data_IF_731031843992
#
_entry.id   IF_731031843992
#
_cell.length_a   1.000
_cell.length_b   1.000
_cell.length_c   1.000
_cell.angle_alpha   90.00
_cell.angle_beta   90.00
_cell.angle_gamma   90.00
#
_symmetry.space_group_name_H-M   'P 1'
#
loop_
_entity.id
_entity.type
_entity.pdbx_description
1 polymer ?
#
# COMPACT_ATOMS: atom_id res chain seq x y z
N UNK A 1 -35.54 -12.12 -1.79
CA UNK A 1 -34.05 -12.86 -1.65
C UNK A 1 -33.96 -12.73 0.24
N UNK A 2 -33.25 -13.41 0.74
CA UNK A 2 -33.11 -13.31 2.05
C UNK A 2 -32.04 -12.56 1.86
N UNK A 3 -31.56 -11.95 2.99
CA UNK A 3 -30.76 -10.76 3.42
C UNK A 3 -29.30 -11.35 2.99
N UNK A 4 -28.77 -12.45 3.25
CA UNK A 4 -27.68 -12.98 2.91
C UNK A 4 -27.67 -13.10 1.71
N UNK A 5 -27.96 -13.58 1.01
CA UNK A 5 -28.44 -14.12 -0.72
C UNK A 5 -28.18 -12.78 -1.18
N UNK A 6 -28.62 -11.57 -1.10
CA UNK A 6 -28.56 -10.33 -1.94
C UNK A 6 -27.48 -9.56 -1.20
N UNK A 7 -26.47 -9.86 -0.11
CA UNK A 7 -25.24 -9.39 0.71
C UNK A 7 -24.29 -10.48 -0.72
N UNK A 8 -24.43 -11.22 -0.80
CA UNK A 8 -23.52 -12.16 -1.37
C UNK A 8 -23.55 -11.75 -3.08
N UNK A 9 -25.24 -11.57 -3.38
CA UNK A 9 -24.80 -11.10 -4.73
C UNK A 9 -24.25 -9.92 -4.87
N UNK A 10 -24.59 -8.45 -4.35
CA UNK A 10 -24.67 -7.29 -4.83
C UNK A 10 -23.36 -6.81 -4.04
N UNK A 11 -22.64 -7.06 -3.16
CA UNK A 11 -21.50 -7.07 -2.30
C UNK A 11 -20.16 -8.18 -2.66
N UNK A 12 -20.46 -9.07 -2.66
CA UNK A 12 -19.21 -10.40 -2.64
C UNK A 12 -19.15 -10.48 -4.03
N UNK A 13 -20.20 -10.84 -4.46
CA UNK A 13 -19.91 -11.54 -6.03
C UNK A 13 -19.52 -10.30 -7.19
N UNK A 14 -20.12 -8.83 -6.56
CA UNK A 14 -19.44 -7.74 -7.82
C UNK A 14 -17.67 -7.56 -7.11
N UNK A 15 -17.04 -7.71 -5.65
CA UNK A 15 -16.24 -7.96 -5.33
C UNK A 15 -15.09 -8.63 -5.50
N UNK A 16 -15.33 -9.98 -5.91
CA UNK A 16 -15.06 -10.97 -6.31
C UNK A 16 -14.57 -10.94 -8.29
N UNK A 17 -15.90 -9.99 -9.00
CA UNK A 17 -15.52 -9.59 -10.10
C UNK A 17 -14.57 -8.32 -10.30
N UNK A 18 -14.80 -7.48 -8.93
CA UNK A 18 -13.35 -6.21 -9.47
C UNK A 18 -11.94 -6.93 -9.18
N UNK A 19 -11.58 -7.93 -8.04
CA UNK A 19 -10.34 -8.98 -8.01
C UNK A 19 -9.91 -9.48 -9.08
N UNK A 20 -10.94 -10.10 -9.47
CA UNK A 20 -11.10 -11.25 -10.87
C UNK A 20 -10.63 -10.18 -12.32
N UNK A 21 -11.09 -9.01 -11.82
CA UNK A 21 -11.30 -8.49 -13.50
C UNK A 21 -10.06 -7.59 -13.30
N UNK A 22 -9.59 -6.74 -12.27
CA UNK A 22 -7.74 -6.36 -12.18
C UNK A 22 -7.19 -7.24 -12.38
N UNK A 23 -7.11 -8.49 -12.03
CA UNK A 23 -6.01 -9.25 -12.03
C UNK A 23 -5.91 -10.04 -13.73
N UNK A 24 -6.99 -10.16 -14.60
CA UNK A 24 -6.92 -9.96 -15.72
C UNK A 24 -6.36 -9.25 -16.59
N UNK A 25 -6.95 -7.90 -16.61
CA UNK A 25 -6.80 -6.66 -16.81
C UNK A 25 -5.23 -6.35 -16.69
N UNK A 26 -4.35 -6.71 -15.55
CA UNK A 26 -3.14 -6.37 -15.28
C UNK A 26 -2.00 -7.26 -15.78
N UNK A 27 -2.84 -8.29 -15.51
CA UNK A 27 -1.54 -9.86 -15.83
C UNK A 27 -1.51 -9.84 -17.12
N UNK A 28 -2.80 -9.96 -17.88
CA UNK A 28 -2.85 -10.69 -19.45
C UNK A 28 -1.85 -9.53 -20.41
N UNK A 29 -1.23 -10.13 -21.61
CA UNK A 29 -0.51 -9.46 -22.50
C UNK A 29 -1.44 -9.76 -23.73
N UNK A 30 -2.67 -10.17 -23.58
CA UNK A 30 -3.73 -10.05 -24.99
C UNK A 30 -4.72 -9.02 -24.47
N UNK A 31 -4.62 -8.13 -25.44
CA UNK A 31 -5.39 -6.83 -25.32
C UNK A 31 -6.84 -7.10 -25.61
N UNK A 32 -7.14 -7.90 -25.72
CA UNK A 32 -9.04 -8.48 -25.92
C UNK A 32 -9.32 -8.57 -23.85
N UNK A 33 -8.55 -9.41 -23.66
CA UNK A 33 -8.43 -10.03 -22.08
C UNK A 33 -8.32 -8.61 -21.16
N UNK A 34 -7.63 -8.29 -21.75
CA UNK A 34 -6.86 -6.59 -20.95
C UNK A 34 -8.63 -5.90 -20.74
N UNK A 35 -8.70 -5.53 -22.16
CA UNK A 35 -9.84 -4.56 -21.88
C UNK A 35 -11.33 -5.40 -21.16
N UNK A 36 -11.58 -6.80 -21.61
CA UNK A 36 -12.55 -7.72 -20.98
C UNK A 36 -12.46 -7.65 -19.24
N UNK A 37 -11.07 -8.18 -18.82
CA UNK A 37 -10.68 -7.52 -17.13
C UNK A 37 -11.18 -5.92 -16.43
N UNK A 38 -10.52 -5.13 -17.95
CA UNK A 38 -10.86 -3.64 -17.51
C UNK A 38 -12.33 -3.64 -17.32
N UNK A 39 -13.51 -3.75 -18.27
CA UNK A 39 -14.70 -4.11 -18.04
C UNK A 39 -15.15 -4.64 -16.88
N UNK A 40 -15.13 -5.95 -16.95
CA UNK A 40 -15.36 -6.82 -15.64
C UNK A 40 -14.78 -5.95 -14.54
N UNK A 41 -13.83 -5.80 -14.00
CA UNK A 41 -13.17 -4.80 -12.80
C UNK A 41 -14.09 -3.65 -12.38
N UNK A 42 -13.72 -2.44 -13.39
CA UNK A 42 -14.85 -1.64 -13.40
C UNK A 42 -16.84 -1.94 -13.00
N UNK A 43 -17.01 -2.71 -13.90
CA UNK A 43 -18.61 -3.05 -13.55
C UNK A 43 -18.78 -3.56 -12.43
N UNK A 44 -17.82 -4.50 -11.76
CA UNK A 44 -17.89 -4.93 -10.51
C UNK A 44 -17.77 -3.65 -8.80
N UNK A 45 -17.02 -2.63 -9.63
CA UNK A 45 -16.37 -1.47 -8.36
C UNK A 45 -17.43 -0.74 -8.52
N UNK A 46 -18.05 -0.81 -9.93
CA UNK A 46 -19.52 0.63 -9.93
C UNK A 46 -20.63 -0.07 -9.54
N UNK A 47 -20.80 -1.47 -9.22
CA UNK A 47 -22.17 -2.56 -8.70
C UNK A 47 -21.54 -2.06 -6.92
N UNK A 48 -20.14 -2.31 -6.43
CA UNK A 48 -19.85 -2.21 -4.92
C UNK A 48 -19.98 -0.92 -4.58
N UNK A 49 -20.02 0.00 -5.47
CA UNK A 49 -20.28 1.63 -5.00
C UNK A 49 -21.66 1.80 -4.75
N UNK A 50 -22.27 1.02 -5.63
CA UNK A 50 -23.99 0.87 -5.82
C UNK A 50 -24.64 0.33 -4.62
N UNK A 51 -24.00 -0.33 -3.87
CA UNK A 51 -24.24 -1.56 -2.59
C UNK A 51 -24.91 -0.60 -1.03
N UNK A 52 -24.56 1.11 -0.93
CA UNK A 52 -25.56 1.63 -0.05
C UNK A 52 -26.89 1.75 -0.57
N UNK A 53 -27.42 2.06 -1.81
CA UNK A 53 -28.59 1.94 -2.66
C UNK A 53 -29.39 1.07 -3.04
N UNK A 54 -28.76 -0.58 -3.07
CA UNK A 54 -29.56 -1.55 -3.21
C UNK A 54 -29.56 -2.35 -2.52
N UNK A 55 -29.10 -2.14 -1.18
CA UNK A 55 -28.98 -3.16 0.11
C UNK A 55 -29.36 -1.77 1.04
N UNK A 56 -30.65 -2.28 1.79
CA UNK A 56 -31.10 -1.50 2.52
C UNK A 56 -30.57 -2.18 4.30
N UNK A 57 -29.45 -1.50 4.54
CA UNK A 57 -28.86 -2.28 5.97
C UNK A 57 -28.42 -3.56 5.93
N UNK A 58 -27.31 -3.54 5.42
CA UNK A 58 -26.52 -4.57 5.80
C UNK A 58 -24.48 -4.19 6.07
N UNK A 59 -23.76 -4.93 7.30
CA UNK A 59 -22.39 -4.31 7.28
C UNK A 59 -21.71 -4.66 6.41
N UNK A 60 -22.41 -5.23 4.97
CA UNK A 60 -21.83 -5.18 3.78
C UNK A 60 -21.90 -3.82 3.22
N UNK A 61 -22.94 -3.28 3.17
CA UNK A 61 -23.59 -1.68 2.64
C UNK A 61 -22.86 -0.77 3.57
N UNK A 62 -22.80 -0.75 4.50
CA UNK A 62 -22.05 0.10 5.38
C UNK A 62 -20.45 0.09 5.19
N UNK A 63 -19.79 -0.85 4.91
CA UNK A 63 -18.99 -0.87 4.11
C UNK A 63 -18.47 -0.70 2.54
N UNK A 64 -19.66 -0.27 1.67
CA UNK A 64 -19.31 -0.32 0.58
C UNK A 64 -19.61 1.28 0.84
N UNK A 65 -20.79 1.74 1.43
CA UNK A 65 -20.68 3.49 1.27
C UNK A 65 -19.48 4.01 1.96
N UNK A 66 -18.54 3.56 2.97
CA UNK A 66 -17.33 3.85 3.50
C UNK A 66 -16.58 4.27 2.12
N UNK A 67 -16.59 3.05 1.41
CA UNK A 67 -15.53 2.94 0.58
C UNK A 67 -15.91 4.08 -0.57
N UNK A 68 -16.93 4.00 -1.18
CA UNK A 68 -17.41 4.98 -1.56
C UNK A 68 -17.05 6.91 -0.81
N UNK A 69 -17.05 6.99 -0.25
CA UNK A 69 -16.47 8.24 0.61
C UNK A 69 -15.46 8.26 0.59
N UNK A 70 -13.94 7.08 0.53
CA UNK A 70 -13.25 7.65 0.50
C UNK A 70 -12.35 7.56 -0.45
N UNK A 71 -13.34 7.06 -1.93
CA UNK A 71 -12.55 7.50 -3.22
C UNK A 71 -11.63 8.70 -3.79
N UNK A 72 -12.69 9.62 -3.30
CA UNK A 72 -12.40 11.25 -3.55
C UNK A 72 -10.54 11.34 -2.88
N UNK A 73 -10.65 11.58 -1.39
CA UNK A 73 -9.16 11.42 -1.17
C UNK A 73 -8.41 10.73 -1.67
N UNK A 74 -8.67 9.10 -1.83
CA UNK A 74 -8.07 7.93 -2.20
C UNK A 74 -7.10 8.61 -3.21
N UNK A 75 -8.10 8.88 -4.37
CA UNK A 75 -7.90 9.64 -6.05
C UNK A 75 -6.55 10.33 -5.92
N UNK A 76 -7.08 11.41 -4.72
CA UNK A 76 -5.52 12.73 -4.69
C UNK A 76 -4.53 12.27 -4.28
N UNK A 77 -4.50 11.33 -3.10
CA UNK A 77 -3.59 11.16 -2.67
C UNK A 77 -2.96 9.69 -3.58
N UNK A 78 -3.32 9.11 -4.56
CA UNK A 78 -3.03 7.91 -5.41
C UNK A 78 -2.36 9.22 -6.30
N UNK A 79 -2.96 9.82 -7.01
CA UNK A 79 -2.61 10.54 -8.09
C UNK A 79 -1.46 11.47 -7.63
N UNK A 80 -1.70 12.12 -6.47
CA UNK A 80 -0.18 12.98 -5.88
C UNK A 80 0.65 12.34 -5.49
N UNK A 81 0.73 11.46 -4.93
CA UNK A 81 1.95 10.75 -4.80
C UNK A 81 2.58 9.93 -6.15
N UNK A 82 1.66 9.80 -7.52
CA UNK A 82 2.83 9.15 -8.88
C UNK A 82 2.92 10.04 -9.45
N UNK A 83 2.43 11.95 -9.39
CA UNK A 83 3.20 12.88 -9.96
C UNK A 83 4.59 13.11 -9.00
N UNK A 84 4.26 13.16 -7.71
CA UNK A 84 5.67 13.49 -6.79
C UNK A 84 6.75 12.35 -7.13
N UNK A 85 6.60 11.00 -7.04
CA UNK A 85 7.40 10.46 -6.93
C UNK A 85 8.01 10.11 -8.73
N UNK A 86 7.41 10.39 -9.79
CA UNK A 86 7.90 10.22 -10.80
C UNK A 86 8.33 11.71 -11.51
N UNK A 87 7.87 12.60 -10.60
CA UNK A 87 8.63 14.19 -11.42
C UNK A 87 10.46 14.21 -10.46
N UNK A 88 10.81 13.32 -9.80
CA UNK A 88 11.89 12.86 -9.20
C UNK A 88 12.96 12.86 -9.82
N UNK A 89 14.45 12.52 -9.20
CA UNK A 89 15.06 11.96 -9.93
C UNK A 89 14.88 10.65 -10.53
N UNK A 90 13.87 10.17 -11.48
CA UNK A 90 14.05 9.38 -12.04
C UNK A 90 14.90 8.89 -13.32
N UNK A 91 15.33 7.88 -13.50
CA UNK A 91 15.95 7.56 -14.85
C UNK A 91 15.35 7.44 -16.50
N UNK A 92 14.04 7.11 -16.18
CA UNK A 92 12.90 7.48 -17.37
C UNK A 92 12.50 8.20 -17.29
N UNK A 93 11.72 9.15 -18.33
CA UNK A 93 10.97 9.84 -18.41
C UNK A 93 10.34 10.69 -16.99
N UNK A 94 11.04 11.81 -16.90
CA UNK A 94 10.91 12.60 -15.64
C UNK A 94 9.38 13.70 -15.68
N UNK A 95 8.59 13.66 -15.08
CA UNK A 95 6.89 14.31 -15.21
C UNK A 95 8.09 15.91 -15.12
N UNK A 96 6.90 16.57 -15.57
CA UNK A 96 8.04 18.11 -15.08
C UNK A 96 7.87 18.93 -13.82
N UNK A 97 8.61 19.61 -13.38
CA UNK A 97 8.14 20.39 -11.62
C UNK A 97 6.30 21.11 -11.53
N UNK A 98 6.21 21.01 -12.55
CA UNK A 98 4.53 21.96 -12.19
C UNK A 98 3.82 20.49 -11.84
N UNK A 99 4.09 19.48 -12.44
CA UNK A 99 3.54 18.22 -12.43
C UNK A 99 3.34 17.53 -10.31
N UNK A 100 5.24 17.62 -10.38
CA UNK A 100 5.83 17.41 -9.22
C UNK A 100 4.36 18.54 -8.07
N UNK A 101 4.30 20.27 -8.30
CA UNK A 101 3.51 20.97 -7.31
C UNK A 101 2.16 20.79 -7.72
N UNK A 102 1.80 20.19 -8.48
CA UNK A 102 0.11 19.70 -8.68
C UNK A 102 -0.23 18.82 -7.55
N UNK A 103 1.31 17.20 -8.10
CA UNK A 103 1.20 16.33 -7.01
C UNK A 103 0.53 16.83 -5.40
N UNK A 104 1.50 17.75 -5.04
CA UNK A 104 2.14 17.60 -3.53
C UNK A 104 0.28 18.95 -3.04
N UNK A 105 0.13 19.39 -4.39
CA UNK A 105 -1.14 20.27 -3.83
C UNK A 105 -2.38 19.31 -3.20
N UNK A 106 -2.57 18.41 -4.72
CA UNK A 106 -3.57 16.83 -4.79
C UNK A 106 -3.15 16.12 -3.17
N UNK A 107 -1.92 15.77 -2.79
CA UNK A 107 -1.65 14.98 -1.91
C UNK A 107 -2.49 16.00 -0.90
N UNK A 108 -2.26 17.13 -0.25
CA UNK A 108 -2.72 18.34 0.78
C UNK A 108 -4.00 18.28 1.00
N UNK A 109 -4.87 18.85 -0.06
CA UNK A 109 -6.23 18.33 -0.40
C UNK A 109 -6.95 16.82 0.36
N UNK A 110 -6.23 15.85 -0.28
CA UNK A 110 -6.60 14.46 0.05
C UNK A 110 -6.61 14.61 1.55
N UNK A 111 -5.38 14.71 1.93
CA UNK A 111 -5.19 14.53 3.51
C UNK A 111 -6.48 15.89 4.07
N UNK A 112 -6.55 16.64 4.03
CA UNK A 112 -7.18 17.85 4.53
C UNK A 112 -8.57 17.28 4.27
N UNK A 113 -9.20 16.53 3.13
CA UNK A 113 -10.50 16.00 2.97
C UNK A 113 -10.78 14.74 4.28
N UNK A 114 -9.70 13.62 4.19
CA UNK A 114 -10.09 13.12 5.29
C UNK A 114 -9.88 13.73 6.93
N UNK A 115 -9.10 14.73 6.96
CA UNK A 115 -8.89 15.24 8.09
C UNK A 115 -10.47 15.79 8.49
N UNK A 116 -11.17 16.65 7.19
CA UNK A 116 -12.36 17.45 7.18
C UNK A 116 -13.70 16.14 7.83
N UNK A 117 -13.70 15.02 7.30
CA UNK A 117 -14.01 13.99 7.64
C UNK A 117 -14.47 13.19 9.29
N UNK A 118 -12.99 13.54 9.22
CA UNK A 118 -13.08 13.64 11.18
C UNK A 118 -13.83 14.66 12.18
N UNK A 119 -13.30 16.02 11.94
CA UNK A 119 -13.59 16.93 12.38
C UNK A 119 -14.50 17.76 11.91
N UNK A 120 -14.78 17.43 10.80
CA UNK A 120 -16.44 18.46 10.34
C UNK A 120 -17.24 17.82 9.91
N UNK A 121 -18.38 18.16 10.20
CA UNK A 121 -19.87 17.79 9.53
C UNK A 121 -20.08 16.51 7.86
N UNK A 122 -18.48 16.53 7.27
CA UNK A 122 -18.55 15.97 6.62
C UNK A 122 -17.79 13.48 6.80
N UNK A 123 -17.96 13.71 8.25
CA UNK A 123 -18.34 12.25 8.85
C UNK A 123 -19.33 11.59 7.73
N UNK A 124 -18.77 10.28 7.48
CA UNK A 124 -19.30 9.15 7.01
C UNK A 124 -20.61 8.82 7.98
N UNK A 125 -21.77 9.18 7.62
CA UNK A 125 -22.73 8.53 8.08
C UNK A 125 -23.70 7.64 8.05
N UNK A 126 -23.97 6.36 8.21
CA UNK A 126 -24.91 5.95 7.53
C UNK A 126 -25.77 4.86 8.22
N UNK A 127 -27.44 4.87 8.45
CA UNK A 127 -27.67 5.75 8.06
C UNK A 127 -27.83 7.16 8.76
N UNK A 128 -28.46 7.01 10.25
CA UNK A 128 -28.58 7.76 11.46
C UNK A 128 -27.48 7.72 12.50
N UNK A 129 -26.37 7.14 12.46
CA UNK A 129 -25.05 7.15 12.95
C UNK A 129 -24.06 7.08 12.06
N UNK A 130 -22.73 7.57 12.65
CA UNK A 130 -21.52 7.54 12.35
C UNK A 130 -21.25 5.95 11.87
N UNK A 131 -20.48 5.91 10.46
CA UNK A 131 -20.66 4.62 9.92
C UNK A 131 -19.29 3.92 10.80
N UNK A 132 -19.45 2.87 11.64
CA UNK A 132 -18.79 2.12 12.15
C UNK A 132 -17.18 1.87 11.23
N UNK A 133 -17.90 1.81 10.31
CA UNK A 133 -16.21 1.34 9.61
C UNK A 133 -15.05 2.19 9.67
N UNK A 134 -15.79 3.65 9.63
CA UNK A 134 -14.72 4.93 9.64
C UNK A 134 -14.12 4.55 11.18
N UNK A 135 -14.85 4.49 12.43
CA UNK A 135 -14.22 4.81 13.50
C UNK A 135 -13.13 3.59 13.87
N UNK A 136 -13.46 2.52 12.69
CA UNK A 136 -11.89 0.97 12.74
C UNK A 136 -11.01 1.89 12.05
N UNK A 137 -10.82 2.40 10.88
CA UNK A 137 -10.38 2.78 9.07
C UNK A 137 -9.71 4.00 10.40
N UNK A 138 -9.93 5.27 10.84
CA UNK A 138 -9.49 6.12 10.93
C UNK A 138 -7.94 5.85 12.17
N UNK A 139 -8.80 5.30 13.50
CA UNK A 139 -7.51 4.92 13.99
C UNK A 139 -6.24 4.11 13.21
N UNK A 140 -7.10 3.25 12.67
CA UNK A 140 -6.03 1.98 11.91
C UNK A 140 -4.90 2.75 11.57
N UNK A 141 -5.66 3.51 10.29
CA UNK A 141 -4.77 4.13 9.19
C UNK A 141 -3.52 5.04 9.99
N UNK A 142 -3.86 6.07 11.11
CA UNK A 142 -3.21 6.53 11.64
C UNK A 142 -2.20 5.89 12.32
N UNK A 143 -2.46 4.96 12.99
CA UNK A 143 -1.57 4.04 13.57
C UNK A 143 -0.49 3.04 12.88
N UNK A 144 -1.55 2.76 11.55
CA UNK A 144 -0.74 2.56 10.67
C UNK A 144 0.59 3.25 9.82
N UNK A 145 -0.05 4.32 9.69
CA UNK A 145 1.22 5.22 9.21
C UNK A 145 2.19 5.55 10.29
N UNK A 146 1.98 5.58 11.47
CA UNK A 146 3.64 5.67 12.52
C UNK A 146 4.15 4.17 12.40
N UNK A 147 3.32 3.55 12.40
CA UNK A 147 3.95 2.07 12.45
C UNK A 147 5.13 1.67 11.26
N UNK A 148 4.67 2.14 9.74
CA UNK A 148 4.76 1.62 8.68
C UNK A 148 5.98 3.03 8.45
N UNK A 149 5.73 4.34 9.27
CA UNK A 149 7.04 5.35 8.81
C UNK A 149 7.65 4.93 9.89
N UNK A 150 7.92 4.20 11.03
CA UNK A 150 9.18 4.31 12.33
C UNK A 150 9.29 2.56 11.46
N UNK A 151 8.96 1.83 10.96
CA UNK A 151 9.63 0.61 9.75
C UNK A 151 10.60 1.40 8.40
N UNK A 152 10.16 2.01 8.07
CA UNK A 152 10.71 2.79 7.49
C UNK A 152 12.09 3.74 7.83
N UNK A 153 11.41 4.00 8.64
CA UNK A 153 12.38 5.24 9.33
C UNK A 153 13.95 4.13 9.46
N UNK A 154 13.78 2.91 10.46
CA UNK A 154 14.54 2.02 10.80
C UNK A 154 15.64 1.42 9.63
N UNK A 155 14.84 1.08 8.61
CA UNK A 155 15.34 0.23 7.45
C UNK A 155 16.68 1.41 6.81
N UNK A 156 16.19 2.46 6.82
CA UNK A 156 16.61 3.60 6.07
C UNK A 156 17.53 4.01 6.90
N UNK A 157 17.44 3.85 8.55
CA UNK A 157 18.81 3.57 9.16
C UNK A 157 20.02 3.20 9.03
N UNK A 158 19.45 1.64 9.33
CA UNK A 158 20.53 0.56 8.76
C UNK A 158 21.22 0.46 7.85
N UNK A 159 19.91 0.65 6.31
CA UNK A 159 20.63 0.50 5.01
C UNK A 159 21.20 1.51 4.50
N UNK A 160 20.40 2.73 4.59
CA UNK A 160 20.36 3.44 3.76
C UNK A 160 21.77 4.62 4.06
N UNK A 161 22.76 4.99 3.53
CA UNK A 161 23.67 5.80 2.98
C UNK A 161 23.87 7.16 3.43
N UNK A 162 23.70 8.24 3.90
CA UNK A 162 23.07 9.91 3.14
C UNK A 162 21.80 9.88 3.41
N UNK A 163 20.71 9.14 3.92
CA UNK A 163 19.38 9.44 3.68
C UNK A 163 18.92 10.36 4.77
N UNK A 164 19.69 11.01 5.27
CA UNK A 164 19.36 11.54 6.43
C UNK A 164 18.04 12.36 5.91
N UNK A 165 17.67 13.39 5.04
CA UNK A 165 16.26 13.70 4.65
C UNK A 165 15.05 12.52 5.15
N UNK A 166 15.11 11.78 4.44
CA UNK A 166 14.36 10.60 4.38
C UNK A 166 14.08 9.94 5.47
N UNK A 167 15.09 10.34 6.65
CA UNK A 167 14.82 9.69 7.96
C UNK A 167 13.84 11.09 8.68
N UNK A 168 14.51 12.06 8.27
CA UNK A 168 13.75 13.28 9.28
C UNK A 168 12.20 13.52 8.52
N UNK A 169 12.06 13.11 8.08
CA UNK A 169 10.56 13.29 6.81
C UNK A 169 9.89 11.88 7.30
N UNK A 170 10.20 10.63 7.67
CA UNK A 170 9.47 9.63 8.24
C UNK A 170 9.18 9.92 9.94
N UNK A 171 10.49 10.45 10.42
CA UNK A 171 9.94 10.99 12.00
C UNK A 171 8.70 12.15 11.96
N UNK A 172 9.08 12.96 11.10
CA UNK A 172 7.69 13.96 10.81
C UNK A 172 6.69 13.60 10.20
N UNK A 173 6.76 12.65 9.63
CA UNK A 173 5.53 12.04 9.22
C UNK A 173 4.76 11.26 10.41
N UNK A 174 5.19 10.05 11.18
CA UNK A 174 5.19 9.52 12.62
C UNK A 174 4.37 10.58 13.69
N UNK A 175 5.30 11.62 14.10
CA UNK A 175 4.97 12.45 14.85
C UNK A 175 3.33 13.47 14.43
N UNK A 176 3.32 13.76 13.18
CA UNK A 176 2.24 14.46 12.68
C UNK A 176 0.91 13.47 13.01
N UNK A 177 1.18 12.03 13.00
CA UNK A 177 -0.02 11.11 13.23
C UNK A 177 -0.24 10.63 14.07
N UNK A 178 1.14 10.68 15.35
CA UNK A 178 0.75 10.31 16.41
C UNK A 178 -0.29 12.29 17.02
N UNK A 179 0.61 13.00 16.64
CA UNK A 179 -0.67 13.98 17.16
C UNK A 179 -1.83 13.86 16.86
N UNK A 180 -2.60 13.92 15.51
CA UNK A 180 -3.65 13.93 15.41
C UNK A 180 -4.48 12.40 15.84
N UNK A 181 -3.84 11.53 16.36
CA UNK A 181 -4.03 10.56 17.16
C UNK A 181 -4.54 11.11 18.41
N UNK A 182 -3.52 11.71 19.56
CA UNK A 182 -3.56 12.76 20.46
C UNK A 182 -4.78 13.45 20.55
N UNK A 183 -4.95 13.84 19.28
CA UNK A 183 -5.84 15.35 19.38
C UNK A 183 -7.69 14.62 18.87
N UNK A 184 -7.46 13.42 18.37
CA UNK A 184 -9.10 12.54 18.21
C UNK A 184 -9.00 11.70 19.75
N UNK A 185 -8.20 11.25 20.77
CA UNK A 185 -8.56 10.90 22.25
C UNK A 185 -8.66 11.89 23.24
N UNK A 186 -8.41 13.13 22.70
CA UNK A 186 -8.54 14.30 23.64
C UNK A 186 -9.62 15.39 23.69
N UNK A 187 -10.25 15.68 22.37
CA UNK A 187 -10.99 16.42 21.69
C UNK A 187 -12.28 15.50 21.52
N UNK A 188 -13.35 16.38 21.40
CA UNK A 188 -14.58 15.83 21.52
C UNK A 188 -15.13 16.12 19.36
N UNK A 189 -15.30 15.68 18.69
CA UNK A 189 -15.36 16.05 17.01
C UNK A 189 -16.57 15.77 17.28
N UNK A 190 -17.56 16.56 15.95
CA UNK A 190 -19.23 16.86 15.83
C UNK A 190 -19.99 15.71 15.86
N UNK A 191 -18.88 14.86 15.90
CA UNK A 191 -20.04 13.51 15.16
C UNK A 191 -19.46 12.38 15.85
N UNK A 192 -18.27 12.15 16.22
CA UNK A 192 -17.16 11.44 17.54
C UNK A 192 -16.74 12.15 18.25
N UNK A 193 -17.16 11.12 19.76
CA UNK A 193 -16.83 11.48 20.92
C UNK A 193 -15.60 11.08 21.46
N UNK A 194 -14.46 11.86 21.81
CA UNK A 194 -13.76 11.35 21.99
C UNK A 194 -13.49 9.93 23.06
N UNK A 195 -14.09 9.18 23.58
CA UNK A 195 -14.28 8.27 24.24
C UNK A 195 -13.93 6.90 23.41
N UNK A 196 -14.86 6.92 22.26
CA UNK A 196 -15.07 6.27 21.66
C UNK A 196 -14.34 6.31 20.67
N UNK A 197 -13.42 7.16 20.08
CA UNK A 197 -12.42 7.44 19.46
C UNK A 197 -11.21 6.75 20.41
N UNK A 198 -11.12 6.78 21.50
CA UNK A 198 -10.20 6.42 22.11
C UNK A 198 -10.26 5.04 22.27
N UNK A 199 -11.11 4.36 22.48
CA UNK A 199 -11.29 2.75 22.68
C UNK A 199 -11.47 2.20 21.48
N UNK A 200 -11.60 2.80 20.17
CA UNK A 200 -11.18 1.80 19.06
C UNK A 200 -9.71 2.57 18.48
N UNK A 201 -8.88 3.65 19.07
CA UNK A 201 -8.00 3.51 19.12
C UNK A 201 -6.94 1.97 19.95
N UNK A 202 -7.30 1.83 21.15
CA UNK A 202 -7.06 0.86 21.76
C UNK A 202 -6.96 -0.74 20.81
N UNK A 203 -8.14 -0.51 20.04
CA UNK A 203 -8.99 -2.38 19.33
C UNK A 203 -7.20 -2.06 18.32
N UNK A 204 -7.83 -1.04 17.55
CA UNK A 204 -6.58 -0.88 16.50
C UNK A 204 -4.84 -0.95 16.65
N UNK A 205 -5.21 -0.30 17.88
CA UNK A 205 -3.55 -0.58 18.53
C UNK A 205 -2.92 -2.27 18.67
N UNK A 206 -4.23 -3.36 19.12
CA UNK A 206 -4.13 -4.73 19.23
C UNK A 206 -4.14 -5.30 17.59
N UNK A 207 -4.86 -4.85 16.65
CA UNK A 207 -4.75 -5.31 15.66
C UNK A 207 -3.41 -5.30 15.60
N UNK A 208 -2.83 -4.00 14.80
CA UNK A 208 -1.64 -3.31 14.11
C UNK A 208 -0.74 -4.24 15.02
N UNK A 209 -0.44 -4.47 16.18
CA UNK A 209 0.50 -5.03 17.18
C UNK A 209 0.21 -6.81 17.02
N UNK A 210 -0.80 -7.22 16.61
CA UNK A 210 -1.36 -8.63 16.19
C UNK A 210 -0.56 -8.99 14.95
N UNK A 211 -0.44 -8.17 13.86
CA UNK A 211 -0.64 -8.12 12.89
C UNK A 211 1.17 -7.80 12.92
N UNK A 212 1.90 -7.04 13.55
CA UNK A 212 3.34 -6.95 13.42
C UNK A 212 4.07 -7.94 14.08
N UNK A 213 3.34 -8.92 15.09
CA UNK A 213 3.95 -9.89 15.71
C UNK A 213 3.66 -11.04 15.01
N UNK A 214 2.45 -11.33 14.19
CA UNK A 214 2.29 -12.59 13.60
C UNK A 214 3.15 -12.71 11.84
N UNK A 215 3.72 -11.16 11.75
CA UNK A 215 4.33 -10.83 10.36
C UNK A 215 5.75 -11.38 10.83
N UNK A 216 6.18 -10.93 12.05
CA UNK A 216 7.45 -11.58 12.56
C UNK A 216 7.92 -12.82 12.58
N UNK A 217 6.54 -13.25 13.01
CA UNK A 217 6.62 -15.47 13.48
C UNK A 217 6.02 -15.52 12.20
N UNK A 218 6.39 -15.19 11.07
CA UNK A 218 5.91 -15.40 9.80
C UNK A 218 7.78 -15.72 9.09
N UNK A 219 8.18 -14.44 9.36
CA UNK A 219 9.75 -14.31 8.93
C UNK A 219 10.18 -15.24 9.51
N UNK A 220 10.22 -15.57 10.86
CA UNK A 220 11.03 -16.50 11.50
C UNK A 220 10.56 -18.42 11.21
N UNK A 221 9.68 -18.33 10.53
CA UNK A 221 9.11 -20.08 10.16
C UNK A 221 9.45 -19.83 8.31
N UNK A 222 9.70 -19.06 7.73
CA UNK A 222 10.63 -18.93 6.24
C UNK A 222 12.23 -19.03 6.50
N UNK A 223 12.81 -18.85 7.82
CA UNK A 223 13.98 -18.51 7.99
C UNK A 223 14.30 -20.00 8.34
N UNK A 224 13.35 -20.42 9.35
CA UNK A 224 13.72 -22.21 9.87
C UNK A 224 13.34 -23.32 8.36
N UNK A 225 12.76 -22.35 7.41
CA UNK A 225 12.26 -23.29 6.59
C UNK A 225 13.00 -23.62 5.41
N UNK A 226 13.81 -22.70 5.06
CA UNK A 226 14.73 -22.00 4.64
C UNK A 226 16.49 -22.84 5.18
N UNK A 227 16.62 -22.45 6.54
CA UNK A 227 18.02 -23.27 7.47
C UNK A 227 17.63 -25.13 7.23
N UNK A 228 16.47 -25.54 7.14
CA UNK A 228 16.42 -26.90 7.20
C UNK A 228 16.03 -27.10 5.73
N UNK A 229 15.99 -26.37 4.59
CA UNK A 229 16.49 -26.94 3.17
C UNK A 229 18.02 -26.68 3.04
N UNK A 230 18.14 -26.16 3.61
CA UNK A 230 19.79 -25.71 3.01
C UNK A 230 20.72 -26.68 3.32
N UNK A 231 20.33 -27.21 5.30
CA UNK A 231 20.72 -28.61 5.76
C UNK A 231 21.31 -29.69 5.04
N UNK A 232 19.83 -29.79 4.18
CA UNK A 232 19.44 -30.57 3.40
C UNK A 232 19.86 -30.88 1.86
N UNK A 233 20.86 -29.58 1.49
CA UNK A 233 21.25 -29.75 0.21
C UNK A 233 22.74 -30.46 0.17
N UNK A 234 22.40 -31.33 -0.78
CA UNK A 234 23.66 -32.30 -1.03
C UNK A 234 25.19 -30.96 -1.50
N UNK A 235 26.18 -31.40 -1.08
CA UNK A 235 27.20 -30.38 -0.98
C UNK A 235 27.53 -30.03 -2.24
N UNK A 236 27.88 -28.93 -2.96
CA UNK A 236 27.88 -28.37 -4.04
C UNK A 236 29.11 -29.16 -4.98
N UNK A 237 28.68 -29.60 -6.15
CA UNK A 237 29.55 -30.20 -6.74
C UNK A 237 30.69 -29.39 -7.39
N UNK A 238 31.41 -30.07 -6.56
CA UNK A 238 32.89 -28.76 -6.86
C UNK A 238 33.21 -29.07 -8.44
N UNK A 239 33.63 -28.02 -8.95
CA UNK A 239 33.64 -28.08 -10.80
C UNK A 239 35.71 -28.65 -10.31
N UNK A 240 35.57 -29.21 -11.49
CA UNK A 240 36.69 -29.63 -12.09
C UNK A 240 37.75 -28.46 -12.15
N UNK A 241 39.13 -28.66 -11.83
CA UNK A 241 40.13 -27.68 -11.86
C UNK A 241 39.75 -27.15 -13.60
N UNK A 242 40.44 -26.29 -13.72
CA UNK A 242 40.18 -25.61 -14.65
C UNK A 242 41.26 -26.34 -15.99
N UNK A 243 40.38 -27.03 -17.17
CA UNK A 243 41.42 -27.14 -18.03
C UNK A 243 42.27 -26.18 -18.39
N UNK A 244 43.94 -26.69 -19.37
CA UNK A 244 45.16 -26.07 -19.91
C UNK A 244 44.08 -25.20 -20.94
N UNK A 245 43.15 -25.93 -21.80
CA UNK A 245 42.10 -24.79 -22.41
C UNK A 245 41.83 -23.90 -21.97
N UNK A 246 40.65 -24.18 -21.29
CA UNK A 246 40.21 -22.86 -20.59
C UNK A 246 40.91 -21.94 -19.64
N UNK A 247 41.63 -22.70 -19.16
CA UNK A 247 42.69 -21.08 -18.63
C UNK A 247 43.31 -20.31 -19.84
N UNK A 248 43.86 -21.38 -21.05
CA UNK A 248 43.98 -20.47 -22.21
C UNK A 248 42.99 -19.48 -22.72
N UNK A 249 41.65 -19.50 -22.90
CA UNK A 249 40.81 -19.25 -23.57
C UNK A 249 40.62 -17.90 -22.20
N UNK A 250 40.52 -17.96 -21.00
CA UNK A 250 40.26 -16.92 -20.04
C UNK A 250 41.94 -15.87 -20.47
N UNK A 251 43.19 -16.61 -20.33
CA UNK A 251 44.07 -15.94 -20.45
C UNK A 251 43.92 -14.83 -21.77
N UNK A 252 43.79 -15.66 -23.27
CA UNK A 252 43.21 -14.90 -23.94
C UNK A 252 42.21 -13.60 -24.36
N UNK A 253 40.97 -13.66 -22.68
CA UNK A 253 39.88 -13.07 -23.02
C UNK A 253 40.47 -11.90 -22.35
N UNK A 254 41.15 -11.99 -21.18
CA UNK A 254 42.12 -11.23 -20.27
C UNK A 254 42.60 -10.28 -21.02
N UNK A 255 43.88 -10.95 -22.22
CA UNK A 255 44.80 -10.54 -22.68
C UNK A 255 44.21 -9.26 -24.01
N UNK A 256 42.65 -9.39 -24.41
CA UNK A 256 41.72 -8.79 -25.55
C UNK A 256 41.53 -7.70 -24.28
N UNK A 257 40.99 -7.81 -23.33
CA UNK A 257 39.98 -6.98 -22.49
C UNK A 257 41.48 -5.76 -21.95
N UNK A 258 42.64 -6.49 -21.71
CA UNK A 258 43.83 -5.42 -21.13
C UNK A 258 44.54 -5.09 -22.44
N UNK A 259 44.29 -4.94 -23.76
CA UNK A 259 45.06 -4.54 -24.38
C UNK A 259 44.16 -3.24 -24.87
N UNK A 260 42.77 -3.11 -24.31
CA UNK A 260 42.01 -1.76 -24.91
C UNK A 260 41.94 -1.50 -26.06
N UNK A 261 40.76 -0.67 -26.31
CA UNK A 261 40.33 -0.31 -27.39
C UNK A 261 41.93 0.95 -27.35
N UNK A 262 43.04 0.65 -28.29
CA UNK A 262 43.71 1.96 -29.04
C UNK A 262 43.76 1.65 -30.16
N UNK A 263 42.91 2.51 -30.79
CA UNK A 263 42.82 1.93 -32.07
C UNK A 263 41.33 2.51 -32.08
N UNK A 264 40.58 3.45 -33.24
CA UNK A 264 40.64 4.49 -33.70
C UNK A 264 40.90 6.05 -33.37
N UNK A 265 41.48 6.63 -33.40
CA UNK A 265 41.82 8.46 -33.55
C UNK A 265 42.07 8.58 -35.54
#
# INVERSE_FOLDING_TARGET
>A
MEEATQAFVFFWLAGLLVVFGFMVGFFSKVGWQRRFGAVVGSAGMLSLLATPWTLSFSPSSAFGHLLGSLIGPAVLLGVGFYQITFSGHVPVGRLTRTDRTIGVVMVLIGVLWLEAMHWWHLTPTYPDAVNRYWLIFWPTMLLGTIAASCGVYAVVDVVGEQRQRERQLMVLLAVFAGFLLMLGASSDGPNVDRNVFADEVLLAAADIFGALVGAAVAVLLFAVVLAVYESQQPAPTRLNPPSAAQLNDAGRTIAQNLRGEYEDE
#
